data_IF_968686779300
#
_entry.id   IF_968686779300
#
_cell.length_a   1.000
_cell.length_b   1.000
_cell.length_c   1.000
_cell.angle_alpha   90.00
_cell.angle_beta   90.00
_cell.angle_gamma   90.00
#
_symmetry.space_group_name_H-M   'P 1'
#
loop_
_entity.id
_entity.type
_entity.pdbx_description
1 polymer ?
#
# COMPACT_ATOMS: atom_id res chain seq x y z
N UNK A 1 -49.67 4.18 23.31
CA UNK A 1 -50.07 5.31 22.03
C UNK A 1 -48.90 6.04 22.48
N UNK A 2 -47.74 6.56 21.49
CA UNK A 2 -47.08 7.56 21.60
C UNK A 2 -45.60 6.92 22.02
N UNK A 3 -44.76 6.58 21.16
CA UNK A 3 -43.91 6.77 20.19
C UNK A 3 -42.94 8.32 21.22
N UNK A 4 -41.31 7.91 21.32
CA UNK A 4 -40.65 9.33 21.68
C UNK A 4 -39.33 8.40 21.94
N UNK A 5 -38.76 8.44 20.36
CA UNK A 5 -37.63 7.77 19.83
C UNK A 5 -36.67 9.16 19.84
N UNK A 6 -35.54 8.76 20.12
CA UNK A 6 -34.58 9.87 20.11
C UNK A 6 -33.82 9.82 18.68
N UNK A 7 -33.78 10.82 17.74
CA UNK A 7 -33.02 11.21 16.75
C UNK A 7 -31.63 12.18 16.88
N UNK A 8 -30.43 11.71 16.73
CA UNK A 8 -29.60 12.44 15.56
C UNK A 8 -29.86 13.37 15.81
N UNK A 9 -28.38 14.15 15.83
CA UNK A 9 -27.86 15.27 14.78
C UNK A 9 -26.70 16.23 14.98
N UNK A 10 -25.23 15.93 14.11
CA UNK A 10 -24.48 16.91 13.68
C UNK A 10 -24.97 18.37 13.36
N UNK A 11 -24.33 19.31 13.38
CA UNK A 11 -24.11 20.32 12.70
C UNK A 11 -22.66 20.62 12.36
N UNK A 12 -22.49 21.13 11.71
CA UNK A 12 -21.28 22.01 11.19
C UNK A 12 -21.51 23.07 10.05
N UNK A 13 -21.87 23.79 9.94
CA UNK A 13 -21.85 25.24 9.19
C UNK A 13 -21.36 26.62 9.23
N UNK A 14 -20.20 27.05 8.69
CA UNK A 14 -19.93 28.14 7.79
C UNK A 14 -20.06 29.31 8.86
N UNK A 15 -19.32 29.94 9.10
CA UNK A 15 -19.14 31.34 8.87
C UNK A 15 -17.77 32.13 8.69
N UNK A 16 -18.15 32.52 6.68
CA UNK A 16 -17.28 33.45 6.26
C UNK A 16 -17.66 34.96 6.72
N UNK A 17 -16.61 35.56 6.63
CA UNK A 17 -16.74 37.04 6.42
C UNK A 17 -17.95 37.92 6.49
N UNK A 18 -18.23 38.53 7.06
CA UNK A 18 -18.92 39.94 6.99
C UNK A 18 -18.33 40.89 7.99
N UNK A 19 -17.59 42.18 7.15
CA UNK A 19 -17.48 43.35 8.43
C UNK A 19 -17.48 44.40 7.34
N UNK A 20 -18.33 45.27 7.21
CA UNK A 20 -17.88 46.89 6.74
C UNK A 20 -19.32 47.42 7.62
N UNK A 21 -19.49 48.46 8.04
CA UNK A 21 -21.03 49.44 8.95
C UNK A 21 -21.41 49.46 9.75
N UNK A 22 -21.18 49.38 10.74
CA UNK A 22 -21.40 50.69 11.98
C UNK A 22 -23.37 50.92 11.99
N UNK A 23 -24.16 50.48 13.27
CA UNK A 23 -24.24 51.75 14.06
C UNK A 23 -24.76 50.92 15.50
N UNK A 24 -23.87 51.74 16.48
CA UNK A 24 -24.21 52.38 17.85
C UNK A 24 -25.02 51.84 18.51
N UNK A 25 -24.31 51.08 19.56
CA UNK A 25 -25.34 51.33 20.82
C UNK A 25 -24.30 51.07 22.27
N UNK A 26 -23.91 51.94 23.14
CA UNK A 26 -22.87 52.41 23.98
C UNK A 26 -22.55 51.37 24.70
N UNK A 27 -20.99 50.92 24.32
CA UNK A 27 -20.69 50.37 25.94
C UNK A 27 -19.81 51.59 26.55
N UNK A 28 -20.11 51.22 27.66
CA UNK A 28 -19.11 52.28 28.74
C UNK A 28 -17.81 52.18 28.40
N UNK A 29 -16.86 53.66 28.20
CA UNK A 29 -16.00 54.18 28.07
C UNK A 29 -14.73 53.91 28.89
N UNK A 30 -13.80 52.28 28.55
CA UNK A 30 -13.13 52.13 29.39
C UNK A 30 -11.79 52.63 28.55
N UNK A 31 -11.66 53.78 29.16
CA UNK A 31 -10.41 54.28 28.50
C UNK A 31 -8.78 53.30 29.41
N UNK A 32 -8.32 52.24 28.87
CA UNK A 32 -7.70 51.22 29.12
C UNK A 32 -7.38 51.01 28.56
N UNK A 33 -5.35 51.46 28.16
CA UNK A 33 -4.60 51.54 27.14
C UNK A 33 -4.95 50.45 25.78
N UNK A 34 -5.39 50.86 24.42
CA UNK A 34 -5.16 49.90 23.61
C UNK A 34 -4.10 50.19 23.18
N UNK A 35 -3.00 48.67 24.24
CA UNK A 35 -2.08 48.23 23.49
C UNK A 35 -1.96 48.03 22.50
N UNK A 36 -1.80 48.76 21.52
CA UNK A 36 -1.75 48.51 19.86
C UNK A 36 -0.89 47.14 20.02
N UNK A 37 -1.27 45.74 19.89
CA UNK A 37 -0.70 44.63 19.93
C UNK A 37 -0.29 44.96 18.15
N UNK A 38 1.20 44.80 18.37
CA UNK A 38 2.11 45.40 17.45
C UNK A 38 1.73 44.06 16.24
N UNK A 39 1.37 44.36 15.19
CA UNK A 39 1.02 43.53 13.60
C UNK A 39 2.00 42.10 14.09
N UNK A 40 1.47 41.37 13.82
CA UNK A 40 2.30 40.02 13.98
C UNK A 40 3.22 39.98 12.51
N UNK A 41 4.83 40.20 13.51
CA UNK A 41 5.75 39.77 12.39
C UNK A 41 5.34 38.71 11.76
N UNK A 42 5.64 38.79 10.08
CA UNK A 42 5.29 36.76 9.42
C UNK A 42 6.68 36.12 9.90
N UNK A 43 6.41 35.30 10.90
CA UNK A 43 7.36 34.37 11.58
C UNK A 43 7.47 33.24 10.67
N UNK A 44 8.14 32.81 9.39
CA UNK A 44 8.02 31.20 8.74
C UNK A 44 8.35 30.16 9.22
N UNK A 45 8.97 29.92 11.06
CA UNK A 45 9.42 29.11 11.39
C UNK A 45 8.12 28.92 12.72
N UNK A 46 7.30 29.58 13.18
CA UNK A 46 6.18 29.94 13.77
C UNK A 46 4.76 29.47 12.24
N UNK A 47 4.99 29.78 11.53
CA UNK A 47 4.19 29.23 10.81
C UNK A 47 4.23 27.76 10.24
N UNK A 48 5.37 27.28 9.95
CA UNK A 48 6.10 26.23 9.61
C UNK A 48 5.41 25.01 10.82
N UNK A 49 5.80 25.45 12.24
CA UNK A 49 5.33 24.59 13.59
C UNK A 49 3.88 24.51 13.45
N UNK A 50 2.87 25.85 13.38
CA UNK A 50 1.57 25.45 13.58
C UNK A 50 1.57 24.94 12.69
N UNK A 51 1.58 24.89 10.92
CA UNK A 51 1.37 24.35 10.02
C UNK A 51 1.31 22.32 10.67
N UNK A 52 2.55 22.02 11.05
CA UNK A 52 2.82 20.73 11.62
C UNK A 52 1.79 20.54 12.80
N UNK A 53 1.97 21.06 13.63
CA UNK A 53 0.61 21.15 14.59
C UNK A 53 -0.74 20.42 14.28
N UNK A 54 -1.46 21.57 12.89
CA UNK A 54 -2.32 21.85 12.47
C UNK A 54 -2.50 20.18 12.12
N UNK A 55 -1.64 19.48 10.87
CA UNK A 55 -1.26 18.19 10.41
C UNK A 55 -1.20 17.16 10.56
N UNK A 56 -0.33 17.38 12.07
CA UNK A 56 -0.25 15.92 12.63
C UNK A 56 -1.12 14.96 12.24
N UNK A 57 -1.94 15.49 13.65
CA UNK A 57 -3.20 14.39 13.87
C UNK A 57 -3.65 13.50 12.58
N UNK A 58 -4.20 14.50 10.77
CA UNK A 58 -4.43 14.21 10.22
C UNK A 58 -3.81 13.20 9.57
N UNK A 59 -2.61 13.52 9.51
CA UNK A 59 -1.60 12.62 8.80
C UNK A 59 -1.54 11.06 9.37
N UNK A 60 -1.62 11.21 10.78
CA UNK A 60 -1.47 9.94 11.77
C UNK A 60 -2.93 9.36 11.26
N UNK A 61 -3.63 9.67 11.03
CA UNK A 61 -5.27 9.52 10.98
C UNK A 61 -4.94 8.54 9.55
N UNK A 62 -4.17 9.46 8.39
CA UNK A 62 -4.68 9.07 6.92
C UNK A 62 -3.23 7.37 6.82
N UNK A 63 -1.84 7.81 7.75
CA UNK A 63 -1.50 6.93 7.74
C UNK A 63 -2.19 5.21 8.09
N UNK A 64 -2.70 5.54 9.67
CA UNK A 64 -3.47 4.59 10.44
C UNK A 64 -4.71 3.59 9.19
N UNK A 65 -5.30 4.49 8.55
CA UNK A 65 -6.63 4.21 7.39
C UNK A 65 -5.78 3.65 6.32
N UNK A 66 -4.43 3.93 5.84
CA UNK A 66 -3.74 3.76 4.95
C UNK A 66 -3.24 2.10 5.11
N UNK A 67 -2.56 2.02 6.52
CA UNK A 67 -2.15 0.63 6.93
C UNK A 67 -3.15 -0.52 7.00
N UNK A 68 -4.12 -0.19 7.41
CA UNK A 68 -5.52 -1.16 7.17
C UNK A 68 -6.32 -1.14 6.14
N UNK A 69 -6.16 -0.29 5.38
CA UNK A 69 -7.38 -0.63 4.14
C UNK A 69 -6.53 -0.57 2.74
N UNK A 70 -5.34 -0.08 2.23
CA UNK A 70 -4.84 -0.04 1.29
C UNK A 70 -3.75 -1.15 0.77
N UNK A 71 -2.67 -1.39 2.24
CA UNK A 71 -1.89 -2.28 2.26
C UNK A 71 -1.69 -3.98 2.43
N UNK A 72 -1.20 -4.35 1.83
CA UNK A 72 -1.97 -5.72 1.67
C UNK A 72 -0.47 -6.45 1.82
N UNK A 73 -0.41 -7.98 2.16
CA UNK A 73 0.64 -8.73 2.21
C UNK A 73 0.42 -9.43 3.66
N UNK A 74 1.61 -8.76 4.89
CA UNK A 74 1.62 -9.38 6.00
C UNK A 74 1.72 -8.28 7.44
N UNK A 75 2.08 -8.47 8.43
CA UNK A 75 2.16 -7.35 9.38
C UNK A 75 3.82 -6.58 9.09
N UNK A 76 4.15 -6.90 9.16
CA UNK A 76 5.92 -6.61 8.80
C UNK A 76 6.34 -5.98 6.88
N UNK A 77 5.07 -6.52 6.43
CA UNK A 77 5.53 -6.23 4.99
C UNK A 77 4.43 -5.64 4.14
N UNK A 78 4.20 -5.16 3.39
CA UNK A 78 3.43 -4.56 2.99
C UNK A 78 2.92 -4.02 1.73
N UNK A 79 2.65 -3.87 0.57
CA UNK A 79 2.14 -3.51 -1.12
C UNK A 79 0.94 -2.96 -0.71
N UNK A 80 0.98 -1.97 -1.65
CA UNK A 80 -0.73 -1.00 -2.16
C UNK A 80 -0.97 -1.46 -3.35
N UNK A 81 -2.34 -1.77 -3.63
CA UNK A 81 -2.90 -2.44 -4.39
C UNK A 81 -4.14 -1.37 -5.26
N UNK A 82 -3.65 -0.16 -4.79
CA UNK A 82 -4.66 0.91 -5.55
C UNK A 82 -6.34 0.87 -4.94
N UNK A 83 -6.90 -0.53 -5.02
CA UNK A 83 -8.22 -0.99 -4.39
C UNK A 83 -8.49 -1.79 -3.54
N UNK A 84 -9.47 -1.79 -2.75
CA UNK A 84 -9.48 -2.55 -1.77
C UNK A 84 -11.22 -2.85 -1.58
N UNK A 85 -11.96 -3.82 -1.47
CA UNK A 85 -13.19 -4.40 -0.98
C UNK A 85 -13.05 -4.73 0.65
N UNK A 86 -14.59 -3.67 0.72
CA UNK A 86 -14.30 -3.79 2.42
C UNK A 86 -15.95 -3.72 3.21
N UNK A 87 -15.96 -4.65 3.44
CA UNK A 87 -16.80 -5.15 4.38
C UNK A 87 -16.80 -4.91 5.91
N UNK A 88 -17.78 -4.06 6.86
CA UNK A 88 -17.48 -3.76 8.11
C UNK A 88 -18.98 -3.80 9.14
N UNK A 89 -18.47 -4.64 9.94
CA UNK A 89 -19.79 -4.87 10.72
C UNK A 89 -18.90 -4.56 12.35
N UNK A 90 -19.50 -3.25 12.69
CA UNK A 90 -18.81 -2.31 13.72
C UNK A 90 -17.60 -2.18 14.35
N UNK A 91 -16.69 -3.24 14.66
CA UNK A 91 -15.40 -2.73 14.40
C UNK A 91 -14.43 -3.88 14.01
N UNK A 92 -14.94 -4.93 13.46
CA UNK A 92 -14.89 -5.78 12.36
C UNK A 92 -14.70 -5.71 11.22
N UNK A 93 -13.45 -5.61 10.63
CA UNK A 93 -13.43 -5.57 8.78
C UNK A 93 -13.71 -6.91 8.19
N UNK A 94 -13.99 -7.18 6.99
CA UNK A 94 -12.82 -7.93 6.11
C UNK A 94 -12.47 -7.34 4.54
N UNK A 95 -11.27 -7.48 4.91
CA UNK A 95 -10.60 -6.47 3.23
C UNK A 95 -9.96 -7.27 2.34
N UNK A 96 -11.05 -7.42 1.20
CA UNK A 96 -10.24 -8.36 0.16
C UNK A 96 -9.61 -6.71 -1.09
N UNK A 97 -8.24 -7.22 -1.36
CA UNK A 97 -7.14 -6.65 -2.44
C UNK A 97 -8.26 -6.25 -3.43
N UNK A 98 -8.55 -5.44 -4.41
CA UNK A 98 -9.22 -5.12 -5.65
C UNK A 98 -8.34 -5.73 -6.82
N UNK A 99 -8.90 -5.93 -8.00
CA UNK A 99 -8.16 -6.51 -8.95
C UNK A 99 -7.67 -5.70 -9.85
N UNK A 100 -6.92 -4.73 -9.63
CA UNK A 100 -6.45 -3.60 -10.31
C UNK A 100 -4.89 -3.94 -10.55
N UNK A 101 -4.33 -3.58 -11.99
CA UNK A 101 -3.18 -4.37 -12.52
C UNK A 101 -2.09 -3.04 -11.80
N UNK A 102 -2.45 -2.23 -11.11
CA UNK A 102 -1.24 -1.47 -11.01
C UNK A 102 -0.82 -0.82 -9.51
N UNK A 103 0.20 -1.53 -8.56
CA UNK A 103 0.19 -1.19 -7.51
C UNK A 103 0.70 0.80 -7.65
N UNK A 104 1.08 1.63 -6.81
CA UNK A 104 1.68 2.39 -6.96
C UNK A 104 2.41 2.45 -4.89
N UNK A 105 2.71 1.44 -4.92
CA UNK A 105 3.60 1.03 -3.90
C UNK A 105 4.88 2.35 -3.63
N UNK A 106 5.80 2.58 -4.65
CA UNK A 106 6.63 3.63 -4.67
C UNK A 106 6.35 4.86 -4.80
N UNK A 107 5.23 5.72 -5.21
CA UNK A 107 4.57 6.89 -5.41
C UNK A 107 4.31 6.95 -3.88
N UNK A 108 3.76 6.00 -3.20
CA UNK A 108 2.90 5.80 -1.70
C UNK A 108 4.11 6.05 -1.14
N UNK A 109 5.41 5.36 -1.14
CA UNK A 109 6.34 5.39 -0.26
C UNK A 109 6.81 6.71 -0.09
N UNK A 110 7.15 7.26 -1.56
CA UNK A 110 7.95 8.37 -1.37
C UNK A 110 6.80 9.69 -0.96
N UNK A 111 5.83 9.46 -0.70
CA UNK A 111 4.70 10.49 -0.03
C UNK A 111 4.59 10.16 1.46
N UNK A 112 4.64 8.88 1.88
CA UNK A 112 5.08 8.35 3.13
C UNK A 112 6.18 8.97 3.97
N UNK A 113 7.28 8.45 2.75
CA UNK A 113 8.63 9.57 3.21
C UNK A 113 8.95 10.96 3.86
N UNK A 114 8.22 11.55 2.32
CA UNK A 114 7.90 13.24 2.78
C UNK A 114 7.29 13.44 3.75
N UNK A 115 6.03 13.00 4.36
CA UNK A 115 5.30 12.93 5.41
C UNK A 115 6.65 12.66 7.21
N UNK A 116 7.08 11.43 6.92
CA UNK A 116 8.10 11.24 7.54
C UNK A 116 9.01 12.09 8.03
N UNK A 117 9.54 13.38 6.84
CA UNK A 117 10.41 14.29 6.89
C UNK A 117 10.19 15.37 7.45
N UNK A 118 8.86 15.35 7.45
CA UNK A 118 8.20 16.85 8.15
C UNK A 118 7.23 16.50 9.34
N UNK A 119 6.61 15.33 9.62
CA UNK A 119 6.12 15.31 10.98
C UNK A 119 7.10 14.61 11.80
N UNK A 120 7.95 13.32 11.29
CA UNK A 120 8.78 12.71 12.20
C UNK A 120 8.12 11.75 13.37
N UNK A 121 7.20 11.38 13.06
CA UNK A 121 6.23 10.52 13.48
C UNK A 121 6.62 8.89 13.15
N UNK A 122 6.53 8.01 14.50
CA UNK A 122 6.47 7.06 14.81
C UNK A 122 5.45 5.89 13.91
N UNK A 123 4.17 6.56 13.82
CA UNK A 123 2.99 6.20 12.76
C UNK A 123 3.94 5.99 11.12
N UNK A 124 4.48 6.99 11.21
CA UNK A 124 4.85 7.39 9.62
C UNK A 124 6.26 6.14 9.34
N UNK A 125 7.02 6.37 10.40
CA UNK A 125 8.13 5.49 10.77
C UNK A 125 7.69 3.78 10.60
N UNK A 126 6.85 3.20 11.16
CA UNK A 126 6.38 2.09 11.35
C UNK A 126 5.69 2.14 9.75
N UNK A 127 5.13 2.75 8.83
CA UNK A 127 4.64 2.51 7.73
C UNK A 127 5.50 2.44 6.61
N UNK A 128 6.35 2.97 7.16
CA UNK A 128 7.52 3.08 5.68
C UNK A 128 8.55 2.15 5.81
N UNK A 129 8.55 1.59 6.99
CA UNK A 129 9.15 0.29 7.15
C UNK A 129 8.32 -1.23 6.46
N UNK A 130 7.50 -1.19 6.54
CA UNK A 130 6.26 -2.02 6.10
C UNK A 130 5.95 -1.77 4.85
N UNK A 131 6.15 -0.56 4.25
CA UNK A 131 6.26 -0.52 2.66
C UNK A 131 7.61 -1.01 1.96
N UNK A 132 8.57 -0.36 2.74
CA UNK A 132 10.22 -0.77 2.43
C UNK A 132 10.28 -2.27 2.01
N UNK A 133 10.05 -3.23 3.48
CA UNK A 133 9.98 -4.41 3.05
C UNK A 133 8.73 -4.95 2.20
N UNK A 134 7.61 -3.96 1.89
CA UNK A 134 7.48 -4.63 0.83
C UNK A 134 7.78 -4.69 -0.73
N UNK A 135 8.90 -3.54 -0.95
CA UNK A 135 9.28 -3.53 -2.46
C UNK A 135 10.32 -4.22 -2.21
N UNK A 136 10.28 -4.87 -1.35
CA UNK A 136 11.23 -6.03 -1.13
C UNK A 136 10.87 -7.22 -1.57
N UNK A 137 9.79 -7.42 -1.13
CA UNK A 137 8.87 -8.41 -1.22
C UNK A 137 8.57 -8.72 -3.09
N UNK A 138 8.48 -7.48 -3.38
CA UNK A 138 7.63 -7.06 -4.99
C UNK A 138 9.20 -7.90 -5.97
N UNK A 139 10.15 -7.57 -5.41
CA UNK A 139 11.65 -7.77 -6.06
C UNK A 139 11.70 -9.36 -6.14
N UNK A 140 11.56 -10.19 -4.82
CA UNK A 140 12.04 -11.17 -4.31
C UNK A 140 11.11 -12.62 -5.09
N UNK A 141 10.00 -12.22 -4.45
CA UNK A 141 7.97 -12.98 -4.42
C UNK A 141 8.52 -13.86 -5.68
N UNK A 142 9.11 -13.78 -6.88
CA UNK A 142 9.49 -14.84 -8.25
C UNK A 142 10.43 -15.45 -7.97
N UNK A 143 11.21 -15.31 -7.06
CA UNK A 143 12.47 -16.04 -6.92
C UNK A 143 13.30 -15.73 -7.71
N UNK A 144 13.59 -14.79 -8.54
CA UNK A 144 14.07 -14.58 -9.76
C UNK A 144 14.84 -12.74 -9.16
N UNK A 145 16.03 -12.71 -8.51
CA UNK A 145 16.38 -12.09 -8.23
C UNK A 145 16.19 -10.33 -9.50
N UNK A 146 15.70 -9.32 -8.74
CA UNK A 146 15.15 -8.39 -9.82
C UNK A 146 13.71 -8.47 -10.66
N UNK A 147 13.23 -9.76 -11.09
CA UNK A 147 12.21 -9.99 -11.48
C UNK A 147 11.12 -9.52 -10.68
N UNK A 148 10.11 -8.24 -11.27
CA UNK A 148 9.55 -7.65 -10.62
C UNK A 148 7.76 -8.12 -11.22
N UNK A 149 6.60 -7.40 -10.43
CA UNK A 149 5.39 -7.59 -10.97
C UNK A 149 4.37 -6.42 -10.60
N UNK A 150 3.76 -6.14 -11.50
CA UNK A 150 2.72 -4.77 -11.10
C UNK A 150 1.85 -5.55 -10.04
N UNK A 151 1.77 -6.76 -9.41
CA UNK A 151 0.98 -7.08 -7.86
C UNK A 151 1.57 -8.64 -7.63
N UNK A 152 1.45 -8.99 -6.38
CA UNK A 152 2.57 -9.90 -5.76
C UNK A 152 1.37 -10.01 -4.36
N UNK A 153 0.87 -11.51 -4.05
CA UNK A 153 0.02 -12.19 -3.01
C UNK A 153 0.72 -12.84 -2.27
N UNK A 154 1.06 -13.03 -1.22
CA UNK A 154 1.64 -14.33 -0.38
C UNK A 154 1.43 -15.36 -0.17
N UNK A 155 -0.13 -15.83 -0.35
CA UNK A 155 -1.22 -16.13 -0.97
C UNK A 155 -1.50 -17.17 0.28
N UNK A 156 -2.28 -16.38 1.54
CA UNK A 156 -2.45 -16.53 2.43
C UNK A 156 -3.67 -15.23 3.22
N UNK A 157 -4.74 -16.07 4.08
CA UNK A 157 -6.05 -14.85 4.71
C UNK A 157 -5.33 -14.57 5.83
N UNK A 158 -4.70 -13.32 6.03
CA UNK A 158 -4.27 -12.66 7.40
C UNK A 158 -5.25 -11.94 8.05
N UNK A 159 -5.36 -12.75 9.67
CA UNK A 159 -6.05 -12.36 10.54
C UNK A 159 -5.21 -11.56 11.44
N UNK A 160 -5.97 -10.64 12.05
CA UNK A 160 -5.50 -9.68 13.20
C UNK A 160 -6.57 -8.98 14.02
N UNK A 161 -6.72 -9.38 14.92
CA UNK A 161 -7.14 -9.28 16.33
C UNK A 161 -6.21 -7.75 17.09
N UNK A 162 -6.52 -6.56 16.81
CA UNK A 162 -5.86 -5.54 17.25
C UNK A 162 -6.13 -5.48 18.55
N UNK A 163 -7.19 -5.79 19.28
CA UNK A 163 -6.98 -5.86 20.72
C UNK A 163 -6.68 -6.80 22.20
N UNK A 164 -6.75 -7.98 21.27
CA UNK A 164 -5.36 -9.19 21.63
C UNK A 164 -4.30 -9.21 21.50
N UNK A 165 -4.05 -8.42 20.45
CA UNK A 165 -2.23 -8.65 19.11
C UNK A 165 -2.29 -9.80 18.60
N UNK A 166 -3.57 -10.55 18.56
CA UNK A 166 -3.38 -12.18 17.81
C UNK A 166 -3.35 -11.90 16.09
N UNK A 167 -2.49 -12.33 16.15
CA UNK A 167 -2.39 -12.78 14.44
C UNK A 167 -1.79 -13.79 14.05
N UNK A 168 -3.02 -14.24 12.99
CA UNK A 168 -3.25 -15.70 12.58
C UNK A 168 -3.48 -15.38 10.40
N UNK A 169 -2.53 -16.67 9.90
CA UNK A 169 -2.07 -17.28 8.64
C UNK A 169 -2.69 -18.06 8.54
N UNK A 170 -3.39 -17.96 7.11
CA UNK A 170 -3.80 -19.30 6.77
C UNK A 170 -4.10 -19.06 5.19
N UNK A 171 -3.98 -20.56 5.30
CA UNK A 171 -3.93 -20.80 3.42
C UNK A 171 -5.16 -21.59 3.31
N UNK A 172 -6.59 -21.93 2.55
CA UNK A 172 -7.62 -22.97 2.76
C UNK A 172 -7.24 -23.69 3.98
N UNK A 173 -7.68 -22.60 4.79
CA UNK A 173 -8.08 -23.05 6.53
C UNK A 173 -6.89 -23.49 7.31
N UNK A 174 -5.75 -24.09 6.69
CA UNK A 174 -4.62 -24.54 7.17
C UNK A 174 -3.51 -23.50 8.08
N UNK A 175 -2.77 -23.51 8.90
CA UNK A 175 -1.93 -22.38 9.53
C UNK A 175 -0.51 -22.59 8.46
N UNK A 176 -0.38 -21.23 8.26
CA UNK A 176 0.62 -20.96 7.15
C UNK A 176 1.78 -20.45 7.92
N UNK A 177 3.13 -20.72 7.71
CA UNK A 177 4.61 -20.01 8.44
C UNK A 177 4.81 -19.09 7.14
N UNK A 178 5.16 -17.83 7.49
CA UNK A 178 5.58 -16.90 6.42
C UNK A 178 7.20 -17.79 6.38
N UNK A 179 8.02 -17.85 5.00
CA UNK A 179 9.10 -18.18 4.54
C UNK A 179 10.28 -17.25 5.36
N UNK A 180 9.88 -16.42 5.60
CA UNK A 180 11.05 -15.49 6.44
C UNK A 180 10.13 -14.88 8.06
N UNK A 181 10.98 -15.21 8.78
CA UNK A 181 10.05 -15.04 10.12
C UNK A 181 9.77 -13.69 10.42
N UNK A 182 8.78 -13.62 10.92
CA UNK A 182 8.20 -12.54 11.98
C UNK A 182 8.93 -12.00 12.85
N UNK A 183 9.83 -10.75 12.82
CA UNK A 183 10.06 -10.02 13.88
C UNK A 183 8.40 -9.90 15.36
N UNK A 184 8.43 -10.69 16.34
CA UNK A 184 7.35 -10.08 17.55
C UNK A 184 7.28 -9.04 18.22
N UNK A 185 8.40 -8.51 18.43
CA UNK A 185 8.15 -7.32 18.61
C UNK A 185 7.96 -6.02 17.82
N UNK A 186 8.79 -6.08 16.66
CA UNK A 186 7.88 -5.10 15.35
C UNK A 186 6.53 -5.49 15.28
N UNK A 187 5.95 -6.91 14.94
CA UNK A 187 4.96 -7.15 14.61
C UNK A 187 3.96 -6.78 15.65
N UNK A 188 4.13 -6.78 17.26
CA UNK A 188 2.95 -6.45 18.55
C UNK A 188 3.37 -4.64 18.41
N UNK A 189 4.22 -3.96 17.68
CA UNK A 189 4.46 -2.31 17.65
C UNK A 189 2.94 -1.95 16.71
N UNK A 190 3.18 -2.76 15.36
CA UNK A 190 2.59 -2.78 14.11
C UNK A 190 0.63 -2.86 14.81
N UNK A 191 0.80 -3.54 15.22
CA UNK A 191 -0.77 -4.15 15.50
C UNK A 191 -1.38 -3.30 16.65
N UNK A 192 -0.40 -2.64 17.40
CA UNK A 192 -0.94 -1.45 18.40
C UNK A 192 -1.02 -0.15 17.31
N UNK A 193 0.15 0.26 17.02
CA UNK A 193 0.13 1.22 16.29
C UNK A 193 -1.74 1.36 15.51
N UNK A 194 -1.47 0.39 14.63
CA UNK A 194 -2.79 0.34 13.56
C UNK A 194 -3.73 -0.72 13.67
N UNK A 195 -4.11 -1.24 14.43
CA UNK A 195 -4.69 -2.04 14.34
C UNK A 195 -5.67 -2.21 16.05
N UNK A 196 -5.04 -1.41 16.72
CA UNK A 196 -5.62 -1.63 18.70
C UNK A 196 -6.71 -2.27 19.09
N UNK A 197 -8.07 -1.02 17.89
CA UNK A 197 -9.79 -1.49 18.58
C UNK A 197 -10.35 -2.30 17.51
N UNK A 198 -9.93 -2.66 16.26
CA UNK A 198 -10.41 -3.32 15.31
C UNK A 198 -9.45 -4.83 15.32
N UNK A 199 -10.71 -5.26 14.58
CA UNK A 199 -10.52 -7.04 13.83
C UNK A 199 -10.63 -6.85 12.45
N UNK A 200 -9.44 -7.32 11.88
CA UNK A 200 -9.14 -7.28 10.17
C UNK A 200 -9.07 -8.30 9.58
N UNK A 201 -9.63 -8.92 9.15
CA UNK A 201 -9.45 -10.11 8.33
C UNK A 201 -9.12 -9.89 6.34
N UNK A 202 -7.98 -10.01 6.09
CA UNK A 202 -7.01 -9.69 4.83
C UNK A 202 -7.45 -10.72 3.98
N UNK A 203 -8.21 -11.01 2.85
CA UNK A 203 -8.47 -12.41 1.89
C UNK A 203 -7.39 -12.18 1.13
N UNK A 204 -6.30 -12.47 1.66
CA UNK A 204 -4.55 -12.29 0.24
C UNK A 204 -4.90 -13.46 -0.35
N UNK A 205 -5.87 -14.47 -0.95
CA UNK A 205 -5.59 -15.96 -1.49
C UNK A 205 -6.31 -15.35 -2.93
N UNK A 206 -5.12 -15.53 -4.07
CA UNK A 206 -5.49 -15.12 -5.26
C UNK A 206 -7.24 -16.00 -5.59
N UNK A 207 -7.16 -16.70 -5.71
CA UNK A 207 -8.35 -17.67 -5.70
C UNK A 207 -9.96 -17.00 -4.98
N UNK A 208 -9.56 -16.05 -4.13
CA UNK A 208 -10.32 -15.65 -3.68
C UNK A 208 -11.22 -14.40 -3.83
N UNK A 209 -9.88 -13.37 -4.43
CA UNK A 209 -9.72 -12.20 -5.49
C UNK A 209 -10.60 -12.78 -6.40
N UNK A 210 -9.84 -13.12 -7.74
CA UNK A 210 -10.01 -13.82 -8.43
C UNK A 210 -11.41 -14.11 -9.02
N UNK A 211 -11.53 -15.71 -8.18
CA UNK A 211 -13.01 -16.21 -8.39
C UNK A 211 -14.33 -15.92 -8.54
N UNK A 212 -14.04 -15.26 -6.81
CA UNK A 212 -15.17 -14.99 -5.84
C UNK A 212 -15.57 -13.57 -5.78
N UNK A 213 -14.68 -12.24 -5.61
CA UNK A 213 -14.62 -11.40 -5.59
C UNK A 213 -14.36 -10.67 -6.84
N UNK A 214 -13.69 -10.62 -7.78
CA UNK A 214 -13.89 -10.07 -8.79
C UNK A 214 -15.35 -10.03 -9.54
N UNK A 215 -15.29 -11.37 -10.11
CA UNK A 215 -17.28 -11.04 -11.22
C UNK A 215 -17.99 -10.53 -9.73
N UNK A 216 -17.85 -10.50 -8.58
CA UNK A 216 -19.27 -10.07 -7.70
C UNK A 216 -18.88 -8.21 -8.10
N UNK A 217 -18.28 -7.68 -8.55
CA UNK A 217 -17.85 -5.96 -8.30
C UNK A 217 -17.53 -5.78 -9.85
N UNK A 218 -17.15 -6.02 -10.40
CA UNK A 218 -16.93 -6.10 -11.65
C UNK A 218 -17.63 -6.45 -12.83
N UNK A 219 -19.02 -7.01 -13.01
CA UNK A 219 -19.90 -7.40 -13.77
C UNK A 219 -20.11 -6.84 -15.21
N UNK A 220 -19.03 -6.96 -15.84
CA UNK A 220 -18.57 -6.33 -17.40
C UNK A 220 -19.56 -7.45 -18.07
N UNK A 221 -19.51 -6.93 -19.93
CA UNK A 221 -20.44 -8.02 -20.24
C UNK A 221 -20.34 -9.32 -20.69
N UNK A 222 -18.63 -9.80 -20.30
CA UNK A 222 -18.46 -11.23 -20.55
C UNK A 222 -18.28 -11.53 -19.07
N UNK A 223 -18.99 -11.85 -17.80
CA UNK A 223 -18.82 -12.13 -17.16
C UNK A 223 -19.20 -13.85 -17.33
N UNK A 224 -17.68 -14.85 -17.31
CA UNK A 224 -18.27 -16.36 -17.31
C UNK A 224 -17.13 -16.56 -16.28
N UNK A 225 -18.32 -17.53 -15.41
CA UNK A 225 -17.65 -18.02 -14.12
C UNK A 225 -16.92 -19.38 -14.86
N UNK A 226 -15.66 -19.47 -14.36
CA UNK A 226 -15.07 -21.06 -14.47
C UNK A 226 -14.96 -21.76 -13.37
N UNK A 227 -15.03 -22.43 -13.52
CA UNK A 227 -15.10 -23.89 -12.64
C UNK A 227 -13.68 -24.38 -12.48
N UNK A 228 -12.64 -24.68 -11.81
CA UNK A 228 -11.68 -25.66 -12.26
C UNK A 228 -11.74 -26.90 -10.70
N UNK A 229 -11.78 -27.69 -10.99
CA UNK A 229 -11.22 -29.17 -10.45
C UNK A 229 -9.90 -29.13 -9.86
N UNK A 230 -9.12 -28.66 -10.55
CA UNK A 230 -7.95 -27.99 -9.69
C UNK A 230 -7.25 -26.79 -10.13
N UNK A 231 -6.80 -25.58 -9.52
CA UNK A 231 -6.28 -24.28 -10.20
C UNK A 231 -4.90 -24.20 -10.98
N UNK A 232 -4.78 -23.84 -12.40
CA UNK A 232 -3.57 -23.88 -12.82
C UNK A 232 -2.49 -23.47 -12.13
N UNK A 233 -1.32 -23.51 -12.54
CA UNK A 233 0.01 -22.98 -12.04
C UNK A 233 0.25 -21.55 -12.34
N UNK A 234 -0.68 -21.22 -12.98
CA UNK A 234 -1.27 -19.44 -13.45
C UNK A 234 -2.37 -19.18 -13.51
N UNK A 235 -2.58 -17.95 -13.18
CA UNK A 235 -3.83 -17.43 -13.40
C UNK A 235 -4.41 -16.30 -14.24
N UNK A 236 -5.24 -16.79 -15.39
CA UNK A 236 -5.25 -15.31 -16.12
C UNK A 236 -6.28 -14.61 -15.66
N UNK A 237 -5.91 -13.37 -15.90
CA UNK A 237 -6.70 -12.25 -15.50
C UNK A 237 -7.35 -11.53 -16.80
N UNK A 238 -8.61 -12.02 -17.21
CA UNK A 238 -9.22 -11.58 -18.68
C UNK A 238 -9.73 -10.02 -18.75
N UNK A 239 -9.25 -9.48 -19.94
CA UNK A 239 -8.84 -7.87 -19.60
C UNK A 239 -7.50 -6.76 -19.57
N UNK A 240 -6.92 -7.77 -18.96
CA UNK A 240 -5.17 -7.54 -19.14
C UNK A 240 -4.48 -8.60 -19.90
N UNK A 241 -3.35 -7.71 -20.00
CA UNK A 241 -2.10 -8.58 -20.86
C UNK A 241 -0.91 -9.22 -19.74
N UNK A 242 -2.03 -9.51 -18.48
CA UNK A 242 -1.40 -10.39 -17.48
C UNK A 242 -1.50 -11.44 -16.79
N UNK A 243 -1.16 -12.60 -16.52
CA UNK A 243 -1.63 -13.57 -15.40
C UNK A 243 -0.86 -13.30 -14.29
N UNK A 244 -1.52 -14.06 -13.62
CA UNK A 244 -0.72 -14.32 -12.13
C UNK A 244 0.18 -16.01 -12.11
N UNK A 245 1.34 -15.71 -11.89
CA UNK A 245 2.12 -17.23 -11.81
C UNK A 245 2.17 -17.39 -10.24
N UNK A 246 1.74 -18.54 -9.57
CA UNK A 246 2.66 -19.40 -8.55
C UNK A 246 3.77 -19.77 -9.07
N UNK A 247 4.71 -19.37 -7.78
CA UNK A 247 6.00 -19.28 -7.64
C UNK A 247 6.18 -20.60 -6.86
N UNK A 248 7.47 -21.39 -8.24
CA UNK A 248 6.80 -23.02 -7.32
C UNK A 248 8.13 -23.53 -6.32
N UNK A 249 7.93 -24.74 -5.61
CA UNK A 249 9.22 -25.00 -4.93
C UNK A 249 10.38 -25.27 -5.99
N UNK A 250 11.90 -25.02 -5.34
CA UNK A 250 11.95 -24.67 -4.07
C UNK A 250 12.19 -23.41 -3.58
N UNK A 251 11.61 -22.26 -4.62
CA UNK A 251 12.12 -20.78 -4.17
C UNK A 251 11.81 -20.57 -3.02
N UNK A 252 12.22 -19.29 -2.01
CA UNK A 252 12.01 -18.96 -1.08
C UNK A 252 10.05 -18.66 -0.61
N UNK A 253 9.34 -17.84 -1.62
CA UNK A 253 8.35 -17.77 -1.49
C UNK A 253 6.94 -18.63 -2.46
N UNK A 254 7.22 -20.36 -1.97
CA UNK A 254 6.96 -20.83 -2.90
C UNK A 254 5.03 -20.81 -2.65
N UNK A 255 4.51 -21.02 -3.51
CA UNK A 255 3.07 -21.02 -3.61
C UNK A 255 2.57 -19.53 -3.27
N UNK A 256 3.25 -18.11 -3.26
CA UNK A 256 2.79 -16.95 -3.64
C UNK A 256 2.31 -17.08 -4.67
N UNK A 257 1.89 -15.67 -5.10
CA UNK A 257 1.67 -15.06 -6.51
C UNK A 257 1.93 -13.96 -6.84
N UNK A 258 2.75 -13.84 -8.11
CA UNK A 258 2.63 -12.81 -8.50
C UNK A 258 2.45 -11.97 -9.83
N UNK A 259 2.16 -11.08 -10.85
CA UNK A 259 1.61 -11.04 -12.14
C UNK A 259 2.76 -10.71 -12.85
N UNK A 260 3.26 -11.45 -13.77
CA UNK A 260 4.41 -12.08 -14.90
C UNK A 260 4.25 -10.39 -15.76
N UNK A 261 3.16 -9.96 -15.56
CA UNK A 261 3.44 -8.45 -16.73
C UNK A 261 3.88 -7.40 -15.33
N UNK A 262 5.31 -6.62 -15.95
CA UNK A 262 5.44 -5.71 -15.44
C UNK A 262 6.04 -4.62 -16.64
N UNK A 263 5.34 -3.85 -16.63
CA UNK A 263 5.17 -2.77 -17.52
C UNK A 263 6.16 -1.70 -17.57
N UNK A 264 6.79 -0.99 -18.61
CA UNK A 264 7.67 -0.09 -18.40
C UNK A 264 7.02 1.12 -17.42
N UNK A 265 5.79 1.18 -17.65
CA UNK A 265 5.19 2.14 -16.99
C UNK A 265 4.98 2.31 -15.43
N UNK A 266 5.35 1.04 -14.88
CA UNK A 266 5.40 0.72 -13.44
C UNK A 266 6.73 0.97 -13.12
N UNK A 267 7.73 0.51 -13.73
CA UNK A 267 9.37 0.76 -13.10
C UNK A 267 9.00 2.37 -12.74
N UNK A 268 8.98 3.14 -13.43
CA UNK A 268 8.92 4.59 -12.31
C UNK A 268 8.52 4.88 -11.33
N UNK A 269 7.08 4.26 -11.10
CA UNK A 269 6.27 3.97 -9.73
C UNK A 269 7.39 3.01 -8.77
N UNK A 270 7.80 2.44 -9.18
CA UNK A 270 9.10 0.99 -8.44
C UNK A 270 10.12 2.59 -7.60
N UNK A 271 10.59 3.01 -9.10
CA UNK A 271 12.22 3.48 -8.50
C UNK A 271 11.34 4.92 -7.86
N UNK A 272 10.71 5.44 -7.65
CA UNK A 272 10.35 6.61 -6.54
C UNK A 272 10.34 5.75 -5.25
N UNK A 273 9.85 4.30 -4.66
CA UNK A 273 9.70 3.98 -3.53
C UNK A 273 11.20 3.58 -3.25
N UNK A 274 12.40 2.85 -4.23
CA UNK A 274 13.21 2.79 -4.20
C UNK A 274 14.80 4.29 -4.09
N UNK A 275 14.10 5.10 -4.87
CA UNK A 275 14.52 6.87 -4.26
C UNK A 275 14.77 7.04 -3.05
N UNK A 276 13.75 6.86 -2.57
CA UNK A 276 12.70 7.12 -0.58
C UNK A 276 13.58 6.32 -0.52
N UNK A 277 13.35 5.15 -0.49
CA UNK A 277 14.23 3.63 0.12
C UNK A 277 16.07 4.92 0.40
N UNK A 278 16.57 4.73 -0.29
CA UNK A 278 17.91 5.44 -0.79
C UNK A 278 18.04 6.32 0.56
N UNK A 279 17.29 7.61 0.10
CA UNK A 279 17.24 8.43 0.70
C UNK A 279 16.95 8.50 2.50
N UNK A 280 16.22 7.50 2.40
CA UNK A 280 15.98 7.23 4.05
C UNK A 280 16.97 6.33 4.82
N UNK A 281 17.53 4.91 4.15
CA UNK A 281 18.89 4.46 4.38
C UNK A 281 20.22 5.85 4.73
N UNK A 282 20.36 6.88 3.79
CA UNK A 282 21.44 7.66 3.84
C UNK A 282 21.38 8.59 5.12
N UNK A 283 19.91 9.19 5.44
CA UNK A 283 19.37 9.73 6.73
C UNK A 283 19.86 9.20 8.57
N UNK A 284 21.27 9.54 8.70
CA UNK A 284 21.65 8.61 10.04
C UNK A 284 20.87 9.61 11.27
N UNK A 285 19.22 10.01 11.16
CA UNK A 285 18.52 10.89 11.83
C UNK A 285 17.02 9.78 11.54
N UNK A 286 16.83 8.82 10.82
CA UNK A 286 16.25 8.01 11.21
C UNK A 286 16.31 6.56 11.47
N UNK A 287 15.57 6.31 12.22
CA UNK A 287 15.46 5.26 13.22
C UNK A 287 16.19 4.12 12.57
N UNK A 288 16.88 3.06 13.13
CA UNK A 288 17.72 1.90 12.48
C UNK A 288 16.81 1.25 11.53
N UNK A 289 15.50 0.71 12.38
CA UNK A 289 15.03 -0.05 12.25
C UNK A 289 14.11 0.35 10.77
N UNK A 290 14.13 1.33 10.82
CA UNK A 290 13.36 1.98 9.13
C UNK A 290 14.81 2.54 8.35
N UNK A 291 15.72 2.33 8.64
CA UNK A 291 16.90 2.01 8.08
C UNK A 291 17.23 1.09 7.41
N UNK A 292 17.43 -0.23 8.03
CA UNK A 292 17.31 -1.32 7.35
C UNK A 292 16.58 -2.20 6.49
N UNK A 293 14.92 -1.81 6.62
CA UNK A 293 14.47 -1.94 6.08
C UNK A 293 14.44 -1.26 4.66
N UNK A 294 14.65 0.10 4.95
CA UNK A 294 15.16 0.77 3.37
C UNK A 294 16.47 0.43 2.79
N UNK A 295 17.41 -0.18 3.72
CA UNK A 295 18.77 -0.94 2.70
C UNK A 295 18.35 -2.07 2.42
N UNK A 296 17.59 -3.04 2.42
CA UNK A 296 16.93 -4.09 2.19
C UNK A 296 16.29 -3.88 0.99
N UNK A 297 15.07 -2.90 0.60
CA UNK A 297 14.63 -2.11 -0.27
C UNK A 297 15.20 -1.92 -1.88
N UNK A 298 16.60 -0.69 -0.69
CA UNK A 298 17.56 -0.32 -2.03
C UNK A 298 18.25 -1.30 -2.45
N UNK A 299 18.82 -2.72 -1.75
CA UNK A 299 19.49 -3.34 -2.45
C UNK A 299 18.49 -4.28 -3.30
N UNK A 300 16.99 -4.30 -3.24
CA UNK A 300 16.08 -4.70 -3.93
C UNK A 300 16.23 -3.76 -5.37
N UNK A 301 16.26 -2.53 -5.47
CA UNK A 301 15.97 -1.81 -6.40
C UNK A 301 17.09 -1.81 -7.28
N UNK A 302 18.17 -2.01 -6.68
CA UNK A 302 19.44 -2.02 -7.38
C UNK A 302 19.47 -3.83 -8.69
N UNK A 303 19.14 -4.79 -7.24
CA UNK A 303 18.90 -6.06 -8.39
C UNK A 303 17.99 -5.81 -9.63
N UNK A 304 16.89 -4.89 -9.43
CA UNK A 304 16.02 -4.45 -10.36
C UNK A 304 16.44 -4.23 -11.71
N UNK A 305 17.38 -2.92 -11.06
CA UNK A 305 18.35 -2.15 -12.28
C UNK A 305 19.40 -2.86 -12.78
N UNK A 306 20.25 -3.71 -11.96
CA UNK A 306 21.21 -4.53 -12.77
C UNK A 306 20.41 -5.69 -13.79
N UNK A 307 19.31 -6.00 -13.52
CA UNK A 307 18.65 -6.93 -14.26
C UNK A 307 18.11 -6.50 -15.26
N UNK A 308 17.66 -5.28 -15.80
CA UNK A 308 16.91 -4.41 -16.89
C UNK A 308 18.42 -3.63 -17.50
N UNK A 309 19.47 -3.69 -17.17
CA UNK A 309 20.98 -3.20 -18.20
C UNK A 309 21.23 -4.14 -18.33
N UNK A 310 21.59 -5.21 -17.72
CA UNK A 310 22.16 -7.09 -18.19
C UNK A 310 21.25 -7.28 -19.49
N UNK A 311 20.02 -6.90 -19.78
CA UNK A 311 19.15 -7.46 -20.43
C UNK A 311 19.04 -6.23 -21.64
N UNK A 312 19.67 -5.05 -22.06
CA UNK A 312 20.12 -4.28 -22.75
C UNK A 312 18.44 -3.12 -22.69
N UNK A 313 18.31 -2.81 -21.24
CA UNK A 313 17.28 -1.81 -20.70
C UNK A 313 15.99 -2.92 -21.04
N UNK A 314 16.05 -4.26 -20.94
CA UNK A 314 14.27 -4.40 -21.03
C UNK A 314 13.98 -4.92 -19.37
N UNK A 315 12.35 -4.86 -19.49
CA UNK A 315 12.05 -5.35 -17.86
C UNK A 315 12.05 -6.97 -18.46
N UNK A 316 12.12 -8.13 -17.51
CA UNK A 316 12.40 -9.39 -17.24
C UNK A 316 11.48 -9.98 -16.73
N UNK A 317 10.57 -10.93 -17.17
CA UNK A 317 9.39 -11.85 -16.38
C UNK A 317 9.74 -13.24 -16.91
N UNK A 318 8.61 -14.02 -15.80
CA UNK A 318 8.39 -16.05 -16.22
C UNK A 318 7.06 -15.56 -17.25
N UNK A 319 7.39 -16.18 -18.11
CA UNK A 319 6.42 -16.10 -19.08
C UNK A 319 5.38 -17.54 -19.17
N UNK A 320 4.03 -17.22 -19.27
CA UNK A 320 2.80 -18.85 -19.24
C UNK A 320 3.60 -19.74 -20.14
N UNK A 321 3.19 -21.15 -19.54
CA UNK A 321 3.93 -22.30 -20.47
C UNK A 321 5.04 -22.45 -20.69
N UNK A 322 6.18 -21.60 -20.65
CA UNK A 322 7.44 -21.85 -20.26
C UNK A 322 8.37 -22.59 -18.74
N UNK A 323 9.35 -23.28 -19.41
CA UNK A 323 9.81 -23.71 -17.50
C UNK A 323 10.08 -21.95 -16.86
N UNK A 324 9.63 -22.67 -15.23
CA UNK A 324 9.63 -21.34 -14.10
C UNK A 324 11.00 -21.07 -14.30
N UNK A 325 11.98 -21.35 -14.72
CA UNK A 325 13.85 -20.44 -14.98
C UNK A 325 13.94 -20.07 -15.99
N UNK A 326 12.85 -20.23 -17.33
CA UNK A 326 13.01 -19.19 -18.46
C UNK A 326 12.12 -18.03 -18.05
N UNK A 327 13.65 -16.41 -18.39
CA UNK A 327 13.20 -14.78 -18.69
C UNK A 327 12.58 -14.68 -19.86
N UNK A 328 11.75 -14.43 -20.15
CA UNK A 328 11.23 -13.29 -21.24
C UNK A 328 11.41 -12.02 -20.97
N UNK A 329 10.92 -11.22 -22.26
CA UNK A 329 10.93 -9.60 -21.52
C UNK A 329 9.39 -9.63 -21.49
N UNK A 330 8.86 -8.73 -20.57
CA UNK A 330 8.01 -8.33 -19.95
C UNK A 330 6.97 -7.59 -21.18
N UNK A 331 5.86 -8.18 -21.08
CA UNK A 331 4.65 -7.21 -21.89
C UNK A 331 4.93 -7.63 -24.01
N UNK A 332 5.57 -8.53 -23.88
CA UNK A 332 5.94 -8.98 -25.71
C UNK A 332 4.51 -10.24 -25.72
N UNK A 333 4.38 -11.14 -24.99
CA UNK A 333 3.51 -11.95 -25.34
C UNK A 333 1.99 -11.84 -24.16
N UNK A 334 0.97 -12.01 -24.96
CA UNK A 334 -0.42 -11.63 -23.75
C UNK A 334 -0.24 -12.82 -23.47
N UNK A 335 -1.11 -13.07 -22.26
CA UNK A 335 -1.44 -14.91 -21.85
C UNK A 335 -2.55 -15.81 -22.99
N UNK A 336 -3.04 -14.45 -24.04
CA UNK A 336 -3.71 -15.78 -25.26
C UNK A 336 -2.14 -16.12 -26.06
N UNK A 337 -1.10 -16.02 -25.81
CA UNK A 337 0.04 -16.47 -26.83
C UNK A 337 0.22 -15.72 -28.16
N UNK A 338 -0.63 -14.38 -28.39
CA UNK A 338 -0.37 -13.36 -29.02
C UNK A 338 0.31 -11.99 -28.85
N UNK A 339 1.63 -11.84 -29.59
CA UNK A 339 2.46 -10.83 -29.39
C UNK A 339 1.71 -9.58 -29.12
N UNK A 340 2.47 -8.54 -28.40
CA UNK A 340 1.78 -7.38 -28.27
C UNK A 340 2.12 -6.42 -28.65
N UNK A 341 0.99 -5.67 -29.65
CA UNK A 341 1.69 -4.49 -30.44
C UNK A 341 2.31 -3.84 -30.25
N UNK A 342 2.53 -3.17 -28.85
CA UNK A 342 3.17 -1.79 -28.10
C UNK A 342 4.25 -3.21 -27.29
N UNK A 343 5.37 -2.09 -27.52
CA UNK A 343 6.71 -2.40 -26.63
C UNK A 343 6.53 -1.93 -25.26
N UNK A 344 5.86 -2.83 -24.34
CA UNK A 344 5.17 -2.52 -23.36
C UNK A 344 7.28 -2.89 -22.00
N UNK A 345 7.80 -3.22 -22.50
CA UNK A 345 9.10 -4.05 -22.07
C UNK A 345 10.60 -3.22 -21.97
N UNK A 346 10.78 -2.24 -23.21
CA UNK A 346 11.68 -1.58 -23.30
C UNK A 346 12.06 -0.09 -22.13
N UNK A 347 12.52 0.23 -21.79
CA UNK A 347 13.11 1.52 -21.25
C UNK A 347 13.79 2.32 -22.02
N UNK A 348 13.55 2.14 -22.96
CA UNK A 348 14.90 2.78 -24.08
C UNK A 348 14.75 3.62 -25.19
N UNK A 349 13.03 3.84 -25.20
CA UNK A 349 12.35 4.27 -26.51
C UNK A 349 11.98 6.03 -25.34
#
# INVERSE_FOLDING_TARGET
MGTGTHHLAAVLATLLVSGCASSSANAPDSKGDTYELAQPVPDVEAAARAFKLYYAERVERALIAYNRFMLFGDTTFAINIRKAGVARKGNTFEVVPGPNDNNSIGTSTRATWYAYKVFRSRTAALSLQRMFEGLYFIATVSGHDGVTGRNAYPNWTLFIDGRTGEVKRTREGVAVTPPIPVDKGLEALIVATFFKDTVVTYRGEPKDILLNYMPAQEVGPYAVTYAFTMLPEFLRVSDCCTSLMQVPEPYLWAHAFFSNHNSRDNFPDLAFGYLAAKEAMDDLTVEEDVRKAAARAWQAGQMVGDLIEANGGRIMTVLEGKPYTELAVSGVVRPDGMTEVEDLGSMSD
#
